data_IF_802114792397
#
_entry.id   IF_802114792397
#
_cell.length_a   1.000
_cell.length_b   1.000
_cell.length_c   1.000
_cell.angle_alpha   90.00
_cell.angle_beta   90.00
_cell.angle_gamma   90.00
#
_symmetry.space_group_name_H-M   'P 1'
#
loop_
_entity.id
_entity.type
_entity.pdbx_description
1 polymer ?
#
# COMPACT_ATOMS: atom_id res chain seq x y z
N UNK A 1 -8.34 -17.34 7.16
CA UNK A 1 -8.70 -16.43 8.36
C UNK A 1 -9.89 -15.73 8.42
N UNK A 2 -10.89 -16.21 8.52
CA UNK A 2 -12.30 -15.65 8.15
C UNK A 2 -12.57 -14.12 8.28
N UNK A 3 -12.07 -12.83 7.73
CA UNK A 3 -12.49 -11.82 7.21
C UNK A 3 -13.57 -11.50 7.84
N UNK A 4 -13.46 -10.14 9.18
CA UNK A 4 -14.65 -10.15 9.81
C UNK A 4 -14.87 -8.78 9.08
N UNK A 5 -16.52 -8.77 8.63
CA UNK A 5 -16.63 -7.40 7.85
C UNK A 5 -17.86 -6.64 8.84
N UNK A 6 -17.10 -5.17 8.42
CA UNK A 6 -18.04 -4.12 9.34
C UNK A 6 -19.11 -3.01 8.10
N UNK A 7 -19.77 -2.73 9.01
CA UNK A 7 -20.72 -1.82 8.23
C UNK A 7 -20.19 -0.64 7.99
N UNK A 8 -20.43 0.36 7.04
CA UNK A 8 -20.12 1.18 6.88
C UNK A 8 -21.48 1.76 5.66
N UNK A 9 -22.03 3.12 5.88
CA UNK A 9 -22.74 3.61 5.33
C UNK A 9 -22.15 4.82 4.57
N UNK A 10 -22.66 4.74 3.09
CA UNK A 10 -22.13 5.91 2.27
C UNK A 10 -23.02 6.67 1.29
N UNK A 11 -22.75 8.26 1.52
CA UNK A 11 -23.71 8.82 0.79
C UNK A 11 -23.19 8.53 -0.80
N UNK A 12 -23.94 8.32 -1.99
CA UNK A 12 -23.83 8.54 -3.07
C UNK A 12 -24.95 9.41 -3.99
N UNK A 13 -24.55 10.26 -4.77
CA UNK A 13 -25.52 10.89 -5.85
C UNK A 13 -26.31 9.92 -6.54
N UNK A 14 -27.64 10.48 -6.72
CA UNK A 14 -28.63 9.50 -6.97
C UNK A 14 -28.12 9.41 -8.34
N UNK A 15 -27.27 9.89 -9.57
CA UNK A 15 -26.85 9.63 -10.54
C UNK A 15 -25.92 8.92 -10.88
N UNK A 16 -24.88 8.68 -9.73
CA UNK A 16 -23.66 7.87 -9.60
C UNK A 16 -24.54 6.50 -8.72
N UNK A 17 -25.49 6.19 -7.72
CA UNK A 17 -26.32 4.88 -7.94
C UNK A 17 -27.19 4.43 -8.69
N UNK A 18 -27.28 5.33 -9.60
CA UNK A 18 -28.16 4.70 -10.68
C UNK A 18 -27.05 4.00 -11.76
N UNK A 19 -25.78 4.62 -12.25
CA UNK A 19 -24.75 3.97 -13.11
C UNK A 19 -24.16 2.59 -12.07
N UNK A 20 -24.08 2.86 -10.82
CA UNK A 20 -23.41 1.48 -10.19
C UNK A 20 -24.38 0.26 -10.21
N UNK A 21 -25.96 0.70 -10.41
CA UNK A 21 -26.79 -0.53 -10.32
C UNK A 21 -27.00 -1.07 -11.61
N UNK A 22 -26.65 -0.40 -12.45
CA UNK A 22 -26.71 -0.33 -14.42
C UNK A 22 -25.37 -1.33 -14.57
N UNK A 23 -24.23 -0.94 -13.89
CA UNK A 23 -23.13 -1.69 -14.03
C UNK A 23 -23.42 -3.36 -13.12
N UNK A 24 -24.09 -3.31 -12.43
CA UNK A 24 -24.05 -4.66 -11.31
C UNK A 24 -25.18 -4.85 -11.94
N UNK A 25 -25.93 -5.03 -13.04
CA UNK A 25 -27.06 -5.72 -13.78
C UNK A 25 -26.01 -6.53 -14.60
N UNK A 26 -25.26 -5.76 -15.57
CA UNK A 26 -24.25 -6.22 -16.38
C UNK A 26 -23.53 -7.27 -16.34
N UNK A 27 -23.08 -7.02 -14.68
CA UNK A 27 -22.12 -8.05 -14.49
C UNK A 27 -22.66 -8.88 -13.54
N UNK A 28 -23.94 -9.12 -13.42
CA UNK A 28 -24.53 -10.39 -12.38
C UNK A 28 -24.06 -9.93 -10.77
N UNK A 29 -23.39 -8.33 -10.67
CA UNK A 29 -22.97 -8.08 -9.43
C UNK A 29 -24.27 -7.50 -8.17
N UNK A 30 -23.77 -7.67 -7.54
CA UNK A 30 -24.58 -6.88 -6.55
C UNK A 30 -24.04 -5.29 -6.20
N UNK A 31 -24.56 -4.29 -5.91
CA UNK A 31 -24.01 -2.77 -6.00
C UNK A 31 -22.64 -2.97 -4.20
N UNK A 32 -23.50 -3.51 -3.82
CA UNK A 32 -22.11 -3.72 -2.58
C UNK A 32 -21.15 -4.22 -3.07
N UNK A 33 -21.26 -5.62 -3.68
CA UNK A 33 -19.81 -6.16 -4.20
C UNK A 33 -19.04 -5.27 -5.02
N UNK A 34 -19.91 -4.31 -5.63
CA UNK A 34 -18.93 -3.61 -6.64
C UNK A 34 -18.23 -2.42 -5.38
N UNK A 35 -19.01 -1.94 -4.87
CA UNK A 35 -18.50 -1.20 -3.72
C UNK A 35 -17.38 -1.85 -3.30
N UNK A 36 -17.22 -3.23 -2.99
CA UNK A 36 -16.04 -3.72 -2.53
C UNK A 36 -14.54 -3.90 -3.19
N UNK A 37 -15.50 -4.10 -4.67
CA UNK A 37 -14.19 -3.94 -5.41
C UNK A 37 -13.66 -2.80 -5.88
N UNK A 38 -14.49 -1.64 -5.73
CA UNK A 38 -13.88 -0.58 -5.90
C UNK A 38 -12.67 -0.26 -4.95
N UNK A 39 -13.64 -0.49 -3.72
CA UNK A 39 -12.76 0.03 -2.58
C UNK A 39 -11.35 -0.51 -2.52
N UNK A 40 -11.22 -1.94 -2.86
CA UNK A 40 -10.28 -3.03 -2.60
C UNK A 40 -9.54 -2.32 -3.72
N UNK A 41 -9.91 -2.09 -5.13
CA UNK A 41 -8.99 -1.40 -6.03
C UNK A 41 -8.36 0.10 -5.72
N UNK A 42 -9.39 0.70 -5.13
CA UNK A 42 -8.50 1.82 -4.50
C UNK A 42 -7.67 1.92 -4.11
N UNK A 43 -7.93 1.84 -2.62
CA UNK A 43 -6.86 1.03 -1.52
C UNK A 43 -5.64 0.69 -1.84
N UNK A 44 -5.55 -0.62 -2.94
CA UNK A 44 -4.32 -0.89 -3.17
C UNK A 44 -3.60 -0.34 -4.33
N UNK A 45 -4.19 0.76 -4.86
CA UNK A 45 -3.57 1.66 -5.58
C UNK A 45 -2.98 2.87 -4.91
N UNK A 46 -3.52 3.25 -3.44
CA UNK A 46 -2.69 4.57 -2.84
C UNK A 46 -2.32 3.95 -1.30
N UNK A 47 -2.18 2.23 -1.79
CA UNK A 47 -1.37 1.90 -0.65
C UNK A 47 0.32 2.34 -0.71
N UNK A 48 0.66 3.04 0.34
CA UNK A 48 2.38 3.40 0.12
C UNK A 48 2.75 1.44 0.17
N UNK A 49 2.95 0.48 -0.99
CA UNK A 49 3.74 -0.42 -0.01
C UNK A 49 4.84 -0.38 0.60
N UNK A 50 5.01 -0.82 1.58
CA UNK A 50 6.15 -1.11 2.28
C UNK A 50 6.91 -2.25 1.65
N UNK A 51 7.50 -1.95 1.04
CA UNK A 51 8.76 -2.17 0.50
C UNK A 51 9.57 -3.14 2.16
N UNK A 52 9.35 -4.73 2.26
CA UNK A 52 10.36 -5.35 2.70
C UNK A 52 11.61 -4.68 3.03
N UNK A 53 11.79 -4.40 4.48
CA UNK A 53 13.39 -3.95 4.67
C UNK A 53 14.58 -4.18 4.39
N UNK A 54 14.24 -5.87 3.69
CA UNK A 54 15.18 -5.93 3.02
C UNK A 54 15.49 -5.93 1.33
N UNK A 55 14.52 -5.24 0.34
CA UNK A 55 14.92 -4.57 -0.39
C UNK A 55 15.53 -2.97 -0.49
N UNK A 56 16.82 -3.46 -0.90
CA UNK A 56 17.96 -2.26 -1.44
C UNK A 56 18.54 -2.81 -0.05
N UNK A 57 18.72 -3.49 0.68
CA UNK A 57 19.46 -4.20 1.63
C UNK A 57 21.30 -4.80 1.06
N UNK A 58 22.17 -4.14 1.12
CA UNK A 58 23.38 -4.29 0.45
C UNK A 58 23.12 -3.60 -0.86
N UNK A 59 22.37 -2.31 -1.13
CA UNK A 59 22.70 -1.60 -2.41
C UNK A 59 23.59 -0.39 -2.12
N UNK A 60 24.74 -0.36 -1.62
CA UNK A 60 25.31 0.48 -0.64
C UNK A 60 26.19 0.82 -1.87
N UNK A 61 26.95 -0.73 -2.61
CA UNK A 61 27.78 -0.27 -3.42
C UNK A 61 29.07 -0.76 -2.89
N UNK A 62 29.04 -0.87 -1.27
CA UNK A 62 30.94 -0.98 -0.72
C UNK A 62 30.29 -2.10 -0.07
N UNK A 63 31.14 -3.07 -0.43
CA UNK A 63 31.03 -4.49 -0.17
C UNK A 63 32.50 -5.26 1.11
N UNK A 64 32.97 -3.85 1.82
CA UNK A 64 33.75 -4.25 2.50
C UNK A 64 33.16 -3.38 3.99
N UNK A 65 32.07 -2.46 3.85
CA UNK A 65 31.08 -1.67 4.93
C UNK A 65 31.29 -2.25 6.11
N UNK A 66 30.61 -3.55 6.38
CA UNK A 66 30.52 -4.39 7.32
C UNK A 66 31.95 -4.89 8.05
N UNK A 67 32.97 -5.34 7.85
CA UNK A 67 34.64 -5.45 7.61
C UNK A 67 35.07 -4.10 8.25
N UNK A 68 34.77 -2.94 7.76
CA UNK A 68 35.84 -1.85 8.27
C UNK A 68 34.97 -0.89 9.08
N UNK A 69 33.93 -1.22 9.75
CA UNK A 69 32.82 -0.62 11.09
C UNK A 69 33.99 0.11 11.46
N UNK A 70 34.86 -0.37 12.52
CA UNK A 70 35.49 0.27 13.45
C UNK A 70 36.74 1.57 13.12
N UNK A 71 37.15 0.91 11.80
CA UNK A 71 38.21 2.36 10.76
C UNK A 71 37.50 3.37 10.52
N UNK A 72 35.67 2.98 10.07
CA UNK A 72 34.68 4.00 9.31
C UNK A 72 34.53 5.21 10.74
N UNK A 73 33.86 4.76 11.80
CA UNK A 73 33.50 5.20 12.91
C UNK A 73 34.56 5.79 13.49
N UNK A 74 35.75 5.35 13.83
CA UNK A 74 36.96 6.45 13.90
C UNK A 74 37.66 7.31 13.18
N UNK A 75 37.14 7.49 11.72
CA UNK A 75 37.91 8.39 10.95
C UNK A 75 36.75 9.76 10.78
N UNK A 76 35.49 9.23 11.00
CA UNK A 76 34.01 10.35 10.71
C UNK A 76 33.15 10.51 11.65
N UNK A 77 32.77 9.76 12.56
CA UNK A 77 31.70 10.00 13.53
C UNK A 77 32.03 10.90 14.44
N UNK A 78 30.81 11.89 14.43
CA UNK A 78 30.39 12.93 15.35
C UNK A 78 31.28 14.33 15.11
N UNK A 79 31.77 14.26 13.41
CA UNK A 79 32.08 15.43 13.29
C UNK A 79 31.35 16.08 12.85
N UNK A 80 30.94 17.55 12.90
CA UNK A 80 30.10 18.41 12.26
C UNK A 80 30.50 18.71 10.72
N UNK A 81 29.52 18.61 9.55
CA UNK A 81 29.94 18.69 7.92
C UNK A 81 28.81 20.30 8.17
#
# INVERSE_FOLDING_TARGET
>A
MATRRVKTTVYLDADVYRRLKTLGRSRSMTPAALLREAVAVFTDAHETRRLPRSIGAGASGTGDLASRVDEVLANGFGRDQ
#
